data_IF_348967455894
#
_entry.id   IF_348967455894
#
_cell.length_a   1.000
_cell.length_b   1.000
_cell.length_c   1.000
_cell.angle_alpha   90.00
_cell.angle_beta   90.00
_cell.angle_gamma   90.00
#
_symmetry.space_group_name_H-M   'P 1'
#
loop_
_entity.id
_entity.type
_entity.pdbx_description
1 polymer ?
#
# COMPACT_ATOMS: atom_id res chain seq x y z
N UNK A 1 -11.07 2.14 19.26
CA UNK A 1 -10.61 2.08 19.05
C UNK A 1 -10.34 2.28 19.36
N UNK A 2 -10.34 2.36 19.67
CA UNK A 2 -9.48 2.24 19.74
C UNK A 2 -9.17 2.07 19.38
N UNK A 3 -8.85 1.46 19.61
CA UNK A 3 -7.85 0.89 18.94
C UNK A 3 -7.50 0.77 18.45
N UNK A 4 -6.95 0.63 18.87
CA UNK A 4 -6.46 0.76 18.47
C UNK A 4 -6.18 0.66 19.08
N UNK A 5 -5.39 0.85 19.17
CA UNK A 5 -5.35 0.86 19.23
C UNK A 5 -4.77 1.30 19.73
N UNK A 6 -4.91 1.21 20.62
CA UNK A 6 -4.89 1.27 20.65
C UNK A 6 -4.47 1.24 21.34
N UNK A 7 -3.85 1.24 21.74
CA UNK A 7 -3.82 0.07 21.70
C UNK A 7 -2.77 0.25 22.23
N UNK A 8 -2.29 0.30 22.50
CA UNK A 8 -2.03 0.57 22.19
C UNK A 8 -1.51 1.17 23.13
N UNK A 9 -1.69 1.61 23.40
CA UNK A 9 -1.86 1.21 23.84
C UNK A 9 -0.91 1.80 24.09
N UNK A 10 -0.71 2.23 24.27
CA UNK A 10 -0.57 1.85 24.48
C UNK A 10 0.10 1.88 24.57
N UNK A 11 1.34 2.20 24.61
CA UNK A 11 1.65 2.13 24.28
C UNK A 11 2.40 2.00 23.88
N UNK A 12 3.05 2.13 23.71
CA UNK A 12 3.57 2.10 23.48
C UNK A 12 4.41 2.06 22.39
N UNK A 13 4.59 2.50 22.52
CA UNK A 13 5.03 2.51 22.07
C UNK A 13 5.86 2.14 21.54
N UNK A 14 5.97 1.86 20.22
CA UNK A 14 5.85 1.31 19.80
C UNK A 14 6.19 3.03 19.07
N UNK A 15 7.05 2.98 18.72
CA UNK A 15 7.90 4.11 18.08
C UNK A 15 8.15 2.97 16.89
N UNK A 16 7.75 2.62 16.09
CA UNK A 16 7.76 2.58 15.35
C UNK A 16 7.96 3.56 13.97
N UNK A 17 8.81 3.43 12.86
CA UNK A 17 9.05 4.25 12.26
C UNK A 17 7.79 4.13 11.16
N UNK A 18 7.20 3.05 11.21
CA UNK A 18 6.13 2.65 10.02
C UNK A 18 4.59 2.82 11.28
N UNK A 19 3.84 3.96 10.27
CA UNK A 19 2.54 3.96 11.08
C UNK A 19 1.49 2.65 11.27
N UNK A 20 1.47 2.37 12.73
CA UNK A 20 0.84 1.41 12.88
C UNK A 20 -0.41 1.34 12.04
N UNK A 21 -1.07 2.23 11.59
CA UNK A 21 -2.61 2.21 10.43
C UNK A 21 -1.87 1.37 9.20
N UNK A 22 -0.93 1.68 8.91
CA UNK A 22 -0.30 0.95 7.31
C UNK A 22 0.10 -0.96 7.31
N UNK A 23 0.16 -1.05 8.98
CA UNK A 23 0.74 -2.62 8.87
C UNK A 23 -0.45 -3.47 8.82
N UNK A 24 -1.55 -2.78 9.80
CA UNK A 24 -2.76 -3.58 9.34
C UNK A 24 -3.44 -3.55 8.31
N UNK A 25 -3.49 -2.47 7.35
CA UNK A 25 -3.77 -2.23 6.13
C UNK A 25 -3.11 -3.51 5.17
N UNK A 26 -1.77 -3.36 4.92
CA UNK A 26 -1.20 -4.22 4.67
C UNK A 26 -2.27 -5.79 4.85
N UNK A 27 -2.47 -6.53 6.23
CA UNK A 27 -2.16 -7.42 6.17
C UNK A 27 -3.83 -7.64 6.52
N UNK A 28 -4.64 -6.77 6.43
CA UNK A 28 -6.28 -6.59 5.67
C UNK A 28 -6.18 -6.91 4.42
N UNK A 29 -5.48 -6.33 3.79
CA UNK A 29 -5.34 -6.79 1.84
C UNK A 29 -5.04 -8.03 2.15
N UNK A 30 -4.01 -8.46 2.31
CA UNK A 30 -3.59 -9.84 2.26
C UNK A 30 -4.86 -11.26 2.91
N UNK A 31 -5.55 -10.78 3.67
CA UNK A 31 -6.91 -11.38 4.23
C UNK A 31 -8.00 -11.40 2.81
N UNK A 32 -8.12 -10.77 2.61
CA UNK A 32 -9.30 -10.26 1.76
C UNK A 32 -8.88 -10.55 0.42
N UNK A 33 -7.47 -10.68 0.12
CA UNK A 33 -7.16 -11.42 -0.86
C UNK A 33 -6.53 -12.90 -1.66
N UNK A 34 -6.75 -13.22 -2.65
CA UNK A 34 -5.53 -14.20 -3.00
C UNK A 34 -4.18 -13.56 -3.21
N UNK A 35 -3.79 -12.73 -3.24
CA UNK A 35 -2.59 -11.93 -4.39
C UNK A 35 -1.43 -12.84 -3.43
N UNK A 36 -0.31 -12.73 -4.02
CA UNK A 36 0.90 -13.13 -3.18
C UNK A 36 1.50 -12.01 -2.58
N UNK A 37 2.25 -12.10 -1.33
CA UNK A 37 2.65 -10.99 -0.70
C UNK A 37 3.40 -9.61 -1.66
N UNK A 38 4.45 -10.33 -2.42
CA UNK A 38 5.03 -9.10 -2.84
C UNK A 38 3.98 -8.04 -3.88
N UNK A 39 3.05 -8.62 -4.49
CA UNK A 39 2.08 -8.00 -5.16
C UNK A 39 1.03 -7.07 -3.98
N UNK A 40 0.98 -8.08 -2.96
CA UNK A 40 -0.24 -6.71 -1.81
C UNK A 40 0.39 -5.94 -1.38
N UNK A 41 2.23 -5.89 -1.07
CA UNK A 41 2.87 -5.01 -0.48
C UNK A 41 3.05 -3.74 -1.76
N UNK A 42 3.08 -3.54 -3.12
CA UNK A 42 2.98 -2.96 -3.97
C UNK A 42 1.61 -2.15 -4.56
N UNK A 43 0.44 -3.31 -4.06
CA UNK A 43 -0.91 -2.21 -4.06
C UNK A 43 -1.11 -1.38 -2.60
N UNK A 44 -0.41 -1.92 -1.35
CA UNK A 44 -0.31 -1.28 -0.62
C UNK A 44 0.10 0.39 -0.95
N UNK A 45 1.11 0.31 -1.22
CA UNK A 45 2.35 1.23 -1.23
C UNK A 45 1.32 2.43 -2.42
N UNK A 46 1.02 1.49 -3.16
CA UNK A 46 -0.04 2.81 -4.51
C UNK A 46 -1.10 2.77 -3.71
N UNK A 47 -2.12 2.81 -2.47
CA UNK A 47 -2.93 2.90 -1.98
C UNK A 47 -2.29 4.23 -0.83
N UNK A 48 -1.53 4.05 -0.35
CA UNK A 48 -0.58 5.08 0.40
C UNK A 48 -0.61 6.33 0.20
N UNK A 49 -0.45 6.36 -1.41
CA UNK A 49 0.20 7.65 -1.59
C UNK A 49 -0.54 7.64 -3.35
N UNK A 50 -1.48 7.01 -3.22
CA UNK A 50 -1.88 7.54 -4.97
C UNK A 50 -2.39 9.16 -5.12
N UNK A 51 -1.66 9.94 -5.98
CA UNK A 51 -2.05 9.06 -7.21
C UNK A 51 -0.24 9.09 -7.37
N UNK A 52 0.63 7.97 -7.53
CA UNK A 52 1.93 8.09 -7.57
C UNK A 52 2.39 7.72 -9.07
N UNK A 53 3.82 7.89 -9.00
CA UNK A 53 4.75 8.05 -10.05
C UNK A 53 5.42 6.17 -9.90
N UNK A 54 5.11 5.60 -11.36
CA UNK A 54 5.29 4.20 -11.58
C UNK A 54 6.27 4.38 -11.08
N UNK A 55 7.42 5.34 -11.78
CA UNK A 55 9.18 5.10 -11.46
C UNK A 55 9.39 5.40 -9.95
N UNK A 56 8.37 5.71 -8.93
CA UNK A 56 8.78 5.89 -7.55
C UNK A 56 8.03 4.45 -7.12
N UNK A 57 7.26 4.02 -7.70
CA UNK A 57 7.11 2.77 -7.37
C UNK A 57 8.27 1.82 -7.37
N UNK A 58 8.65 1.35 -8.84
CA UNK A 58 9.72 0.86 -9.29
C UNK A 58 10.88 1.22 -8.63
N UNK A 59 10.76 2.56 -7.66
CA UNK A 59 12.48 2.95 -7.30
C UNK A 59 12.14 1.84 -5.66
N UNK A 60 11.23 1.99 -5.04
CA UNK A 60 10.80 1.15 -3.93
C UNK A 60 11.12 -0.02 -3.83
N UNK A 61 10.24 -1.03 -4.74
CA UNK A 61 9.89 -2.19 -5.13
C UNK A 61 10.92 -2.85 -5.83
N UNK A 62 11.71 -2.27 -6.35
CA UNK A 62 12.53 -2.78 -7.74
C UNK A 62 12.09 -2.98 -9.21
N UNK A 63 12.60 -4.16 -10.10
CA UNK A 63 11.92 -3.90 -11.29
C UNK A 63 10.93 -4.99 -11.18
N UNK A 64 10.61 -6.20 -10.45
CA UNK A 64 9.79 -7.02 -9.92
C UNK A 64 8.35 -6.21 -10.14
N UNK A 65 8.10 -4.67 -9.67
CA UNK A 65 6.91 -3.55 -9.69
C UNK A 65 6.48 -3.77 -10.78
N UNK A 66 6.73 -4.01 -11.87
CA UNK A 66 6.33 -3.99 -14.06
C UNK A 66 4.99 -5.01 -13.50
N UNK A 67 5.69 -6.04 -13.22
CA UNK A 67 4.88 -7.53 -12.85
C UNK A 67 3.80 -7.14 -12.12
N UNK A 68 3.96 -6.34 -11.09
CA UNK A 68 3.09 -6.43 -10.12
C UNK A 68 1.89 -5.15 -10.52
N UNK A 69 2.13 -4.38 -11.01
CA UNK A 69 1.42 -3.75 -11.68
C UNK A 69 0.47 -4.08 -12.80
N UNK A 70 1.30 -4.55 -13.57
CA UNK A 70 0.46 -5.49 -14.81
C UNK A 70 -0.90 -5.98 -14.12
N UNK A 71 -0.24 -6.92 -13.46
CA UNK A 71 -1.57 -7.71 -12.66
C UNK A 71 -2.36 -7.10 -11.95
N UNK A 72 -2.18 -6.31 -11.21
CA UNK A 72 -2.95 -5.92 -10.47
C UNK A 72 -4.55 -4.61 -12.08
N UNK A 73 -3.32 -4.30 -12.84
CA UNK A 73 -4.35 -3.51 -13.78
C UNK A 73 -5.26 -4.47 -13.77
N UNK A 74 -4.74 -5.85 -14.88
CA UNK A 74 -5.15 -6.78 -15.15
C UNK A 74 -6.58 -6.93 -14.35
N UNK A 75 -6.12 -7.01 -13.09
CA UNK A 75 -7.60 -6.84 -12.04
C UNK A 75 -8.56 -6.21 -11.98
N UNK A 76 -7.89 -4.85 -12.42
CA UNK A 76 -8.83 -3.61 -12.36
C UNK A 76 -8.83 -2.96 -11.31
N UNK A 77 -7.50 -3.14 -10.06
CA UNK A 77 -7.67 -2.78 -9.26
C UNK A 77 -7.21 -1.17 -9.34
N UNK A 78 -5.72 -0.87 -10.23
CA UNK A 78 -5.18 0.16 -10.86
C UNK A 78 -5.35 0.49 -11.58
N UNK A 79 -5.07 1.82 -12.30
CA UNK A 79 -5.50 2.33 -14.02
C UNK A 79 -3.88 2.97 -13.72
N UNK A 80 -3.64 2.84 -14.72
CA UNK A 80 -1.94 3.52 -15.24
C UNK A 80 -2.49 4.90 -16.00
N UNK A 81 -2.30 6.30 -15.93
CA UNK A 81 -2.05 7.15 -17.25
C UNK A 81 -0.61 8.02 -17.38
N UNK A 82 -0.61 7.98 -18.58
CA UNK A 82 0.73 8.28 -19.09
C UNK A 82 0.82 9.34 -18.62
N UNK A 83 2.11 9.99 -18.17
CA UNK A 83 2.79 11.31 -17.32
C UNK A 83 4.24 11.36 -17.73
N UNK A 84 4.74 12.25 -18.65
CA UNK A 84 6.02 12.48 -18.98
C UNK A 84 6.46 10.81 -19.93
N UNK A 85 7.63 10.76 -18.90
CA UNK A 85 8.28 9.67 -19.39
C UNK A 85 8.15 8.53 -18.48
N UNK A 86 7.10 8.43 -17.55
CA UNK A 86 6.76 7.09 -16.71
C UNK A 86 5.19 7.18 -16.99
N UNK A 87 4.18 6.70 -15.81
CA UNK A 87 2.74 7.11 -15.46
C UNK A 87 2.73 7.39 -14.57
N UNK A 88 0.97 7.59 -14.28
CA UNK A 88 0.58 8.07 -13.37
C UNK A 88 -0.43 6.88 -12.65
N UNK A 89 0.40 6.21 -11.52
CA UNK A 89 -0.93 5.12 -10.92
C UNK A 89 -1.74 5.69 -9.76
N UNK A 90 -3.09 4.54 -10.03
CA UNK A 90 -4.25 5.34 -8.91
C UNK A 90 -4.93 4.19 -8.59
N UNK A 91 -5.82 3.72 -7.66
CA UNK A 91 -6.32 2.53 -7.50
C UNK A 91 -7.78 3.73 -7.85
N UNK A 92 -9.06 1.94 -8.20
CA UNK A 92 -9.74 2.40 -9.22
C UNK A 92 -11.24 2.42 -8.04
N UNK A 93 -12.64 2.48 -8.75
CA UNK A 93 -13.73 2.19 -7.98
C UNK A 93 -13.50 0.62 -7.77
N UNK A 94 -13.37 -0.18 -8.32
CA UNK A 94 -13.62 -1.30 -7.86
C UNK A 94 -12.69 -2.01 -6.94
N UNK A 95 -11.62 -1.45 -6.73
CA UNK A 95 -10.66 -1.37 -5.29
C UNK A 95 -11.53 -0.79 -4.02
N UNK A 96 -12.21 -0.06 -4.05
CA UNK A 96 -12.85 0.39 -3.19
C UNK A 96 -13.94 0.01 -2.73
N UNK A 97 -14.61 -0.78 -3.91
CA UNK A 97 -16.41 -2.09 -3.43
C UNK A 97 -15.50 -3.15 -3.14
N UNK A 98 -14.45 -3.29 -3.77
CA UNK A 98 -13.92 -4.68 -3.07
C UNK A 98 -13.56 -4.70 -1.69
N UNK A 99 -12.70 -3.80 -1.22
CA UNK A 99 -12.48 -3.80 0.08
C UNK A 99 -13.32 -3.04 0.98
N UNK A 100 -14.45 -2.49 0.42
CA UNK A 100 -15.06 -1.78 0.71
C UNK A 100 -15.25 -0.70 2.00
N UNK A 101 -14.64 0.39 1.32
CA UNK A 101 -14.32 1.46 1.85
C UNK A 101 -14.04 2.66 0.88
N UNK A 102 -13.54 3.93 0.88
CA UNK A 102 -13.44 4.59 -0.17
C UNK A 102 -12.22 5.52 0.50
N UNK A 103 -12.41 7.05 -0.55
CA UNK A 103 -11.02 7.22 -0.59
C UNK A 103 -10.48 8.38 0.47
N UNK A 104 -11.53 8.64 1.02
CA UNK A 104 -11.55 9.42 2.22
C UNK A 104 -11.10 8.97 2.61
N UNK A 105 -11.46 7.75 3.81
CA UNK A 105 -11.34 6.69 4.93
C UNK A 105 -10.04 6.64 4.71
N UNK A 106 -9.82 5.99 3.29
CA UNK A 106 -8.14 5.29 3.33
C UNK A 106 -7.48 6.62 3.46
N UNK A 107 -7.37 7.50 3.01
CA UNK A 107 -6.68 8.56 2.95
C UNK A 107 -6.15 9.18 4.09
N UNK A 108 -7.46 8.59 5.37
CA UNK A 108 -7.39 9.29 6.78
C UNK A 108 -6.29 8.11 7.63
N UNK A 109 -6.44 7.03 7.10
CA UNK A 109 -5.50 6.19 7.61
C UNK A 109 -4.16 5.40 7.56
N UNK A 110 -3.78 6.24 6.35
CA UNK A 110 -2.63 6.34 5.80
C UNK A 110 -1.69 6.94 6.26
N UNK A 111 -0.23 6.43 6.28
CA UNK A 111 0.71 7.84 7.27
C UNK A 111 0.95 8.41 6.31
N UNK A 112 1.29 10.04 6.99
CA UNK A 112 1.37 11.42 6.83
C UNK A 112 2.54 11.95 5.67
N UNK A 113 3.96 10.44 5.93
CA UNK A 113 4.96 10.39 5.24
C UNK A 113 5.18 9.85 3.71
N UNK A 114 6.14 9.91 3.42
CA UNK A 114 6.31 9.63 2.02
C UNK A 114 6.38 8.21 2.01
N UNK A 115 6.32 7.08 1.71
CA UNK A 115 6.80 5.55 0.89
C UNK A 115 7.94 5.82 0.45
N UNK A 116 9.33 5.21 1.31
CA UNK A 116 10.40 5.25 0.30
C UNK A 116 10.94 4.09 0.85
N UNK A 117 12.56 3.73 0.66
CA UNK A 117 12.63 2.03 0.69
C UNK A 117 12.63 1.36 1.86
N UNK A 118 12.92 2.08 2.88
CA UNK A 118 12.56 1.58 4.19
C UNK A 118 10.78 1.34 4.62
N UNK A 119 10.46 1.40 4.15
CA UNK A 119 9.22 0.60 4.11
C UNK A 119 9.00 -0.45 3.31
N UNK A 120 10.29 -0.44 2.11
CA UNK A 120 10.04 -1.67 1.59
C UNK A 120 10.62 -3.04 2.33
N UNK A 121 11.93 -2.15 3.05
CA UNK A 121 12.16 -3.15 3.60
C UNK A 121 11.39 -3.46 4.97
N UNK A 122 10.85 -2.92 5.21
CA UNK A 122 9.51 -3.14 6.58
C UNK A 122 8.67 -3.90 6.47
N UNK A 123 8.00 -3.82 4.72
CA UNK A 123 7.57 -5.08 4.91
C UNK A 123 7.93 -6.86 4.04
N UNK A 124 9.01 -6.36 3.63
CA UNK A 124 9.82 -7.42 3.37
C UNK A 124 10.46 -8.24 4.69
N UNK A 125 10.72 -7.48 5.99
CA UNK A 125 11.06 -8.09 7.30
C UNK A 125 9.51 -8.72 7.61
N UNK A 126 8.54 -8.07 7.73
CA UNK A 126 7.34 -8.18 8.48
C UNK A 126 6.58 -9.98 7.84
N UNK A 127 7.15 -10.13 6.11
CA UNK A 127 6.62 -11.05 5.60
C UNK A 127 8.08 -12.79 5.53
N UNK A 128 9.04 -12.05 5.87
CA UNK A 128 10.01 -12.75 6.26
C UNK A 128 10.67 -13.20 4.48
N UNK A 129 10.90 -11.99 3.23
CA UNK A 129 11.37 -12.54 2.36
C UNK A 129 11.47 -11.27 1.00
#
# INVERSE_FOLDING_TARGET
>A
KESAIEILEQGNSYRMHIKPDFIPFVKELMTETEFDRPTISTLAIIAWKQPILQSRIVKIRGNTAYDHLKFLEEKEFIIRKPHGLTRLVKLTPKFYEYFDTNQEDLAKSMPKSEPDETVALAIKQLFGS
#
